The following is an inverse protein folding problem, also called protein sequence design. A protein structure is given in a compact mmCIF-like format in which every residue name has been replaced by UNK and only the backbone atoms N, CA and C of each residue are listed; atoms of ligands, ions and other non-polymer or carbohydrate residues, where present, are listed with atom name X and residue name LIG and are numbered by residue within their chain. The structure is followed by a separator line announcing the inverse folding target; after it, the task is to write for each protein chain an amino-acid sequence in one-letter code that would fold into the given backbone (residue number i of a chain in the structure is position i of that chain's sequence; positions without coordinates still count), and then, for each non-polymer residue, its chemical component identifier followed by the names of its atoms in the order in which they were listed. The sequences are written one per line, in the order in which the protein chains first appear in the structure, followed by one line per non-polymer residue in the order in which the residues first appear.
data_IF_977844989525
#
_entry.id   IF_977844989525
#
_cell.length_a   1.000
_cell.length_b   1.000
_cell.length_c   1.000
_cell.angle_alpha   90.00
_cell.angle_beta   90.00
_cell.angle_gamma   90.00
#
_symmetry.space_group_name_H-M   'P 1'
#
loop_
_entity.id
_entity.type
_entity.pdbx_description
1 polymer ?
#
# COMPACT_ATOMS: atom_id res chain seq x y z
N UNK A 1 -0.95 -9.25 -24.59
CA UNK A 1 -0.25 -8.61 -23.82
C UNK A 1 -0.45 -7.74 -22.91
N UNK A 2 -0.86 -7.96 -21.61
CA UNK A 2 -1.63 -6.82 -20.83
C UNK A 2 -0.59 -6.60 -19.94
N UNK A 3 0.18 -6.72 -19.43
CA UNK A 3 1.13 -7.02 -18.37
C UNK A 3 2.71 -7.41 -19.07
N UNK A 4 3.60 -6.53 -18.21
CA UNK A 4 5.09 -6.61 -18.42
C UNK A 4 5.82 -8.31 -18.39
N UNK A 5 6.77 -8.36 -19.44
CA UNK A 5 7.50 -9.71 -19.08
C UNK A 5 7.72 -10.44 -17.71
N UNK A 6 8.26 -9.19 -16.78
CA UNK A 6 8.75 -9.40 -15.38
C UNK A 6 7.69 -9.49 -14.48
N UNK A 7 6.38 -9.39 -14.81
CA UNK A 7 5.40 -8.44 -14.34
C UNK A 7 5.02 -9.75 -12.93
N UNK A 8 5.79 -10.88 -13.53
CA UNK A 8 5.43 -12.15 -12.11
C UNK A 8 6.87 -11.81 -10.79
N UNK A 9 7.92 -11.51 -11.24
CA UNK A 9 8.56 -11.28 -10.64
C UNK A 9 9.37 -9.91 -10.29
N UNK A 10 7.91 -8.81 -10.66
CA UNK A 10 8.20 -7.33 -10.15
C UNK A 10 7.87 -7.37 -8.73
N UNK A 11 8.70 -7.08 -7.89
CA UNK A 11 8.34 -5.81 -6.57
C UNK A 11 8.06 -5.29 -7.09
N UNK A 12 7.18 -4.17 -5.80
CA UNK A 12 6.72 -2.54 -6.11
C UNK A 12 7.95 -1.62 -6.55
N UNK A 13 9.13 -1.87 -6.54
CA UNK A 13 9.65 -0.57 -6.60
C UNK A 13 9.95 -1.04 -8.67
N UNK A 14 10.18 -2.40 -8.96
CA UNK A 14 9.71 -2.39 -10.34
C UNK A 14 8.86 -2.36 -11.00
N UNK A 15 7.59 -2.57 -10.25
CA UNK A 15 6.14 -2.33 -10.89
C UNK A 15 6.07 -0.66 -11.11
N UNK A 16 6.63 0.34 -9.92
CA UNK A 16 6.44 1.37 -9.59
C UNK A 16 7.32 1.60 -11.11
N UNK A 17 8.27 1.40 -11.15
CA UNK A 17 9.25 1.86 -12.23
C UNK A 17 8.72 1.76 -13.70
N UNK A 18 8.13 0.67 -13.65
CA UNK A 18 7.42 -0.11 -15.19
C UNK A 18 6.58 1.34 -15.41
N UNK A 19 5.53 1.91 -14.36
CA UNK A 19 4.49 2.69 -14.43
C UNK A 19 5.19 4.39 -14.51
N UNK A 20 5.97 4.96 -14.10
CA UNK A 20 6.49 5.89 -14.53
C UNK A 20 7.83 5.80 -15.34
N UNK A 21 8.21 5.62 -16.23
CA UNK A 21 8.87 5.55 -17.19
C UNK A 21 7.50 5.37 -18.58
N UNK A 22 6.53 4.54 -18.45
CA UNK A 22 5.45 4.62 -19.30
C UNK A 22 5.02 3.03 -19.90
N UNK A 23 6.10 2.36 -19.09
CA UNK A 23 5.37 0.66 -19.95
C UNK A 23 4.42 0.39 -19.44
N UNK A 24 3.90 0.88 -18.40
CA UNK A 24 2.64 0.04 -18.17
C UNK A 24 1.60 1.51 -17.99
N UNK A 25 0.37 1.38 -18.38
CA UNK A 25 -0.21 2.43 -18.27
C UNK A 25 -1.52 2.63 -16.57
N UNK A 26 -1.44 1.58 -16.12
CA UNK A 26 -2.16 1.49 -15.09
C UNK A 26 -1.34 0.45 -13.36
N UNK A 27 -1.44 1.28 -12.56
CA UNK A 27 -0.58 0.53 -11.38
C UNK A 27 -1.97 0.50 -10.35
N UNK A 28 -1.94 -0.37 -9.56
CA UNK A 28 -2.33 -0.55 -8.62
C UNK A 28 -1.87 0.07 -7.16
N UNK A 29 -1.99 0.88 -6.47
CA UNK A 29 -1.38 1.56 -5.70
C UNK A 29 -2.40 2.24 -4.61
N UNK A 30 -1.77 2.89 -3.50
CA UNK A 30 -2.34 4.14 -2.61
C UNK A 30 -1.96 5.24 -2.70
N UNK A 31 -2.41 6.24 -1.72
CA UNK A 31 -2.41 7.84 -1.59
C UNK A 31 -0.94 8.21 -2.02
N UNK A 32 0.09 7.04 -0.67
CA UNK A 32 1.26 7.07 -0.74
C UNK A 32 2.05 7.46 -1.80
N UNK A 33 1.97 7.00 -3.05
CA UNK A 33 2.31 7.22 -4.24
C UNK A 33 2.43 8.70 -4.80
N UNK A 34 1.45 9.41 -4.24
CA UNK A 34 1.18 10.66 -5.04
C UNK A 34 2.16 11.48 -4.78
N UNK A 35 3.62 10.99 -3.42
CA UNK A 35 4.70 12.19 -3.18
C UNK A 35 5.01 11.51 -3.45
N UNK A 36 5.38 10.42 -4.37
CA UNK A 36 6.91 9.76 -4.96
C UNK A 36 6.86 9.99 -6.17
N UNK A 37 5.75 10.78 -7.27
CA UNK A 37 5.71 10.46 -8.73
C UNK A 37 6.46 11.74 -8.44
N UNK A 38 7.09 11.62 -10.07
CA UNK A 38 8.23 12.98 -10.58
C UNK A 38 7.29 13.90 -10.75
N UNK A 39 7.88 15.28 -10.98
CA UNK A 39 6.67 15.99 -10.77
C UNK A 39 6.03 16.31 -12.12
N UNK A 40 6.49 15.98 -13.33
CA UNK A 40 6.17 16.40 -14.65
C UNK A 40 4.98 14.77 -14.73
N UNK A 41 5.05 13.95 -14.05
CA UNK A 41 3.98 13.28 -13.87
C UNK A 41 1.99 13.46 -12.96
N UNK A 42 2.55 14.22 -12.23
CA UNK A 42 1.80 14.52 -10.99
C UNK A 42 0.38 15.17 -11.97
N UNK A 43 0.53 15.79 -13.23
CA UNK A 43 -0.84 16.27 -13.66
C UNK A 43 -1.16 15.55 -14.72
N UNK A 44 -0.42 14.27 -14.98
CA UNK A 44 -1.10 13.20 -16.07
C UNK A 44 -1.55 12.01 -15.24
N UNK A 45 -1.01 11.67 -14.43
CA UNK A 45 -2.01 10.57 -13.21
C UNK A 45 -3.44 10.73 -13.11
N UNK A 46 -4.18 9.95 -12.80
CA UNK A 46 -5.36 10.02 -12.62
C UNK A 46 -5.49 9.19 -11.75
N UNK A 47 -6.06 8.95 -10.80
CA UNK A 47 -6.44 8.17 -9.54
C UNK A 47 -8.10 7.58 -9.81
N UNK A 48 -8.50 6.29 -9.45
CA UNK A 48 -9.71 5.56 -10.05
C UNK A 48 -10.17 4.57 -9.10
N UNK A 49 -11.13 4.74 -8.87
CA UNK A 49 -11.35 3.36 -7.89
C UNK A 49 -11.79 2.30 -9.14
N UNK A 50 -11.20 0.76 -8.63
CA UNK A 50 -11.32 -0.41 -9.16
C UNK A 50 -12.63 -0.45 -9.85
N UNK A 51 -12.59 -1.41 -10.71
CA UNK A 51 -13.72 -1.53 -11.63
C UNK A 51 -14.83 -2.35 -10.19
N UNK A 52 -16.33 -1.66 -10.85
CA UNK A 52 -17.26 -2.22 -9.50
C UNK A 52 -16.90 -1.36 -8.60
N UNK A 53 -16.39 0.30 -8.70
CA UNK A 53 -16.75 1.27 -7.61
C UNK A 53 -16.05 0.66 -6.16
N UNK A 54 -14.75 0.01 -5.98
CA UNK A 54 -14.55 -0.92 -5.01
C UNK A 54 -12.94 -0.08 -4.38
N UNK A 55 -12.70 -0.19 -3.56
CA UNK A 55 -12.00 0.40 -2.73
C UNK A 55 -11.24 -0.75 -1.70
N UNK A 56 -9.62 -1.09 -2.02
CA UNK A 56 -9.46 -1.87 -0.44
C UNK A 56 -9.17 -0.37 0.37
N UNK A 57 -9.24 -1.23 1.55
CA UNK A 57 -8.83 -0.94 2.98
C UNK A 57 -8.61 -1.68 3.83
N UNK A 58 -6.96 -1.61 3.71
CA UNK A 58 -6.26 -1.89 4.83
C UNK A 58 -6.66 -1.66 6.78
N UNK A 59 -7.13 -2.39 7.04
CA UNK A 59 -7.19 -2.38 8.59
C UNK A 59 -6.44 -2.15 9.31
N UNK A 60 -5.26 -2.18 8.72
CA UNK A 60 -4.16 -2.24 9.82
C UNK A 60 -3.64 -1.03 10.23
N UNK A 61 -3.22 -1.19 11.45
CA UNK A 61 -3.30 0.41 12.41
C UNK A 61 -1.49 0.97 12.16
N UNK A 62 -1.17 1.44 11.62
CA UNK A 62 0.41 1.65 11.88
C UNK A 62 0.69 2.78 12.66
N UNK A 63 1.49 2.10 13.25
CA UNK A 63 1.75 2.28 14.50
C UNK A 63 3.06 3.13 14.57
N UNK A 64 3.75 3.76 15.81
CA UNK A 64 5.25 4.39 15.92
C UNK A 64 5.61 3.38 16.82
N UNK A 65 6.73 2.93 17.01
CA UNK A 65 7.60 2.25 17.67
C UNK A 65 8.39 3.11 18.63
N UNK A 66 8.84 2.84 19.92
CA UNK A 66 10.28 3.43 20.25
C UNK A 66 11.00 2.35 20.87
N UNK A 67 12.31 2.26 20.59
CA UNK A 67 13.03 1.37 20.56
C UNK A 67 13.19 1.27 22.07
N UNK A 68 13.22 0.35 22.72
CA UNK A 68 13.52 -0.24 24.24
C UNK A 68 14.97 0.19 24.49
N UNK A 69 15.94 -0.20 23.66
CA UNK A 69 17.17 -0.48 23.85
C UNK A 69 17.82 1.04 23.88
N UNK A 70 17.17 2.28 23.68
CA UNK A 70 17.99 3.79 23.95
C UNK A 70 17.40 3.86 25.75
N UNK A 71 18.45 4.87 26.29
CA UNK A 71 18.44 5.94 27.36
C UNK A 71 17.28 6.17 27.76
N UNK A 72 16.72 6.38 28.59
CA UNK A 72 15.17 6.63 29.06
C UNK A 72 14.95 8.66 28.48
N UNK A 73 15.84 8.94 28.44
CA UNK A 73 16.05 10.28 27.66
C UNK A 73 15.72 10.91 26.38
N UNK A 74 15.96 9.67 25.70
CA UNK A 74 15.76 9.17 24.42
C UNK A 74 14.46 9.04 23.49
N UNK A 75 13.83 8.00 24.89
CA UNK A 75 12.50 7.61 24.60
C UNK A 75 11.24 9.02 25.41
N UNK A 76 12.09 9.44 25.91
CA UNK A 76 11.04 10.60 26.25
C UNK A 76 10.83 11.19 25.17
N UNK A 77 12.14 12.07 24.83
CA UNK A 77 12.23 12.80 23.65
C UNK A 77 11.16 11.86 22.44
N UNK A 78 11.35 11.21 22.41
CA UNK A 78 10.59 10.61 21.05
C UNK A 78 9.42 10.13 21.51
N UNK A 79 8.71 10.31 22.85
CA UNK A 79 7.30 10.61 23.16
C UNK A 79 7.10 11.77 23.04
N UNK A 80 7.42 12.75 23.52
CA UNK A 80 6.93 14.01 23.36
C UNK A 80 7.24 14.09 21.41
N UNK A 81 7.73 13.95 20.78
CA UNK A 81 7.87 14.31 19.42
C UNK A 81 6.49 13.20 18.57
N UNK A 82 6.63 12.23 19.51
CA UNK A 82 4.93 11.72 18.80
C UNK A 82 3.58 12.49 19.45
N UNK A 83 3.53 12.59 20.30
CA UNK A 83 2.50 13.64 21.36
C UNK A 83 2.31 14.76 20.18
N UNK A 84 3.89 15.52 20.25
CA UNK A 84 3.53 17.03 19.09
C UNK A 84 2.75 16.16 17.29
N UNK A 85 3.70 14.71 16.97
CA UNK A 85 3.21 14.57 15.52
C UNK A 85 1.55 14.41 15.30
N UNK A 86 1.18 13.22 16.51
CA UNK A 86 -0.39 13.10 16.28
C UNK A 86 -1.07 14.63 17.21
N UNK A 87 -0.76 15.19 17.46
CA UNK A 87 -1.87 16.41 17.97
C UNK A 87 -1.89 17.05 16.08
N UNK A 88 -1.18 16.72 15.46
CA UNK A 88 -1.40 17.40 13.77
C UNK A 88 -2.71 17.43 13.41
N UNK A 89 -3.78 17.56 13.51
CA UNK A 89 -5.42 17.67 12.93
C UNK A 89 -5.13 18.39 11.31
N UNK A 90 -6.33 17.70 10.69
CA UNK A 90 -6.75 18.17 9.10
C UNK A 90 -6.51 19.68 9.32
N UNK A 91 -7.11 20.55 9.85
CA UNK A 91 -7.49 21.78 10.49
C UNK A 91 -5.79 22.84 10.29
N UNK A 92 -5.33 21.93 11.32
CA UNK A 92 -3.21 22.47 11.66
C UNK A 92 -3.07 22.05 10.28
N UNK A 93 -3.16 21.50 9.72
CA UNK A 93 -2.53 20.63 8.61
C UNK A 93 -3.24 21.82 7.24
N UNK A 94 -4.45 22.37 6.94
CA UNK A 94 -5.01 22.89 6.10
C UNK A 94 -4.17 24.52 6.66
N UNK A 95 -4.05 25.49 7.77
CA UNK A 95 -3.81 26.10 7.79
C UNK A 95 -2.05 26.97 7.58
N UNK A 96 -1.20 25.29 7.71
CA UNK A 96 0.16 25.00 7.50
C UNK A 96 0.05 24.94 5.72
N UNK A 97 -0.30 24.39 5.07
CA UNK A 97 -0.99 24.50 3.64
C UNK A 97 -1.23 25.79 3.16
N UNK A 98 -1.81 26.56 3.63
CA UNK A 98 -2.23 28.33 3.32
C UNK A 98 -1.05 28.99 3.60
N UNK A 99 -0.42 28.64 5.16
CA UNK A 99 0.43 29.67 5.12
C UNK A 99 1.99 29.38 4.18
N UNK A 100 1.92 28.08 3.51
CA UNK A 100 3.03 27.96 2.54
C UNK A 100 2.83 28.22 1.33
N UNK A 101 1.58 28.83 0.79
CA UNK A 101 1.23 29.07 -0.24
C UNK A 101 0.88 28.12 -1.32
N UNK A 102 0.50 26.76 -0.38
CA UNK A 102 0.52 25.37 -0.99
C UNK A 102 -1.10 25.44 -1.00
N UNK A 103 -1.95 26.22 -1.90
CA UNK A 103 -3.34 26.28 -1.84
C UNK A 103 -4.41 25.45 -2.84
N UNK A 104 -2.95 24.42 -3.35
CA UNK A 104 -3.76 23.83 -4.62
C UNK A 104 -3.78 22.30 -4.25
N UNK A 105 -4.39 21.64 -4.01
CA UNK A 105 -4.61 20.46 -3.62
C UNK A 105 -4.37 19.15 -5.40
N UNK A 106 -3.39 18.94 -5.81
CA UNK A 106 -3.06 18.09 -6.52
C UNK A 106 -4.44 17.67 -7.21
N UNK A 107 -4.86 17.65 -8.69
CA UNK A 107 -5.55 17.31 -9.33
C UNK A 107 -5.64 15.66 -8.69
N UNK A 108 -4.39 14.58 -8.42
CA UNK A 108 -4.25 13.68 -8.14
C UNK A 108 -4.97 13.17 -6.84
N UNK A 109 -5.01 13.71 -5.48
CA UNK A 109 -5.26 14.31 -4.37
C UNK A 109 -6.98 14.27 -4.68
N UNK A 110 -7.17 15.35 -5.19
CA UNK A 110 -8.70 15.81 -5.44
C UNK A 110 -9.78 14.24 -6.10
N UNK A 111 -8.89 13.47 -6.94
CA UNK A 111 -8.94 12.34 -7.26
C UNK A 111 -9.50 10.79 -6.79
N UNK A 112 -8.26 10.91 -5.65
CA UNK A 112 -8.47 9.74 -4.56
C UNK A 112 -9.79 10.13 -3.73
N UNK A 113 -9.81 12.00 -3.26
CA UNK A 113 -10.97 12.50 -2.24
C UNK A 113 -12.49 12.33 -2.97
N UNK A 114 -12.43 11.96 -4.36
CA UNK A 114 -13.84 11.84 -5.01
C UNK A 114 -14.13 10.77 -5.13
N UNK A 115 -13.19 9.74 -5.31
CA UNK A 115 -13.11 8.46 -5.21
C UNK A 115 -13.59 7.78 -3.76
N UNK A 116 -13.39 8.34 -2.65
CA UNK A 116 -13.57 7.68 -1.71
C UNK A 116 -14.87 8.25 -1.02
N UNK A 117 -15.03 9.79 -1.68
CA UNK A 117 -16.63 10.52 -1.41
C UNK A 117 -17.81 9.96 -1.96
N UNK A 118 -17.68 9.02 -3.33
CA UNK A 118 -18.10 8.32 -4.00
C UNK A 118 -18.94 6.98 -3.68
N UNK A 119 -19.52 7.25 -2.29
CA UNK A 119 -19.68 5.90 -1.59
C UNK A 119 -18.99 4.50 -2.16
N UNK A 120 -17.95 3.85 -2.28
CA UNK A 120 -17.24 2.88 -2.77
C UNK A 120 -17.44 1.59 -1.90
N UNK A 121 -17.51 0.99 -2.85
CA UNK A 121 -18.27 -0.49 -2.01
C UNK A 121 -16.41 -0.89 -1.34
N UNK A 122 -16.22 -0.75 0.08
CA UNK A 122 -14.79 -1.05 0.78
C UNK A 122 -14.68 -2.66 0.98
N UNK A 123 -13.46 -2.74 0.02
CA UNK A 123 -13.27 -4.46 0.46
C UNK A 123 -12.19 -4.66 1.31
N UNK A 124 -12.03 -4.96 2.78
CA UNK A 124 -11.19 -4.78 3.74
C UNK A 124 -10.08 -5.74 3.00
N UNK A 125 -9.18 -5.74 3.48
CA UNK A 125 -8.52 -6.41 3.40
C UNK A 125 -7.88 -7.46 4.78
N UNK A 126 -8.12 -8.60 4.88
CA UNK A 126 -8.50 -9.77 5.76
C UNK A 126 -7.10 -10.26 5.51
N UNK A 127 -6.02 -10.17 5.09
CA UNK A 127 -4.80 -11.08 5.21
C UNK A 127 -3.69 -10.34 5.99
N UNK A 128 -4.22 -9.01 6.93
CA UNK A 128 -3.33 -8.89 8.04
C UNK A 128 -3.25 -9.94 9.37
N UNK A 129 -3.71 -11.09 9.44
CA UNK A 129 -3.75 -12.66 10.32
C UNK A 129 -2.55 -13.06 9.53
N UNK A 130 -2.27 -13.26 8.26
CA UNK A 130 -1.21 -14.50 7.92
C UNK A 130 -0.72 -13.48 6.60
N UNK A 131 -0.76 -12.29 6.47
CA UNK A 131 0.04 -11.47 5.44
C UNK A 131 1.60 -12.11 5.03
N UNK A 132 2.09 -12.14 6.35
CA UNK A 132 3.49 -12.86 5.95
C UNK A 132 3.90 -14.33 5.10
N UNK A 133 3.10 -14.98 5.88
CA UNK A 133 2.77 -16.42 5.32
C UNK A 133 2.05 -16.44 3.52
N UNK A 134 1.03 -15.53 3.54
CA UNK A 134 0.62 -15.42 2.20
C UNK A 134 1.09 -14.92 1.38
N UNK A 135 1.95 -14.13 1.25
CA UNK A 135 2.76 -12.56 0.67
C UNK A 135 3.82 -13.44 0.34
N UNK A 136 4.61 -14.14 1.19
CA UNK A 136 6.08 -14.74 0.96
C UNK A 136 6.20 -15.86 0.89
N UNK A 137 5.63 -17.09 1.86
CA UNK A 137 5.68 -18.65 1.31
C UNK A 137 4.54 -18.72 0.17
N UNK A 138 3.45 -18.22 0.12
CA UNK A 138 2.45 -18.93 -0.73
C UNK A 138 2.45 -18.13 -2.28
N UNK A 139 2.33 -16.80 -2.16
CA UNK A 139 2.06 -15.96 -3.43
C UNK A 139 3.30 -15.71 -4.15
N UNK A 140 4.70 -16.15 -3.23
CA UNK A 140 5.81 -15.47 -3.65
C UNK A 140 6.58 -16.20 -4.34
N UNK A 141 6.52 -17.21 -3.85
CA UNK A 141 6.95 -18.88 -4.13
C UNK A 141 6.00 -19.58 -5.24
N UNK A 142 4.94 -19.52 -5.25
CA UNK A 142 4.00 -20.01 -6.04
C UNK A 142 3.65 -19.49 -7.24
N UNK A 143 3.05 -18.18 -6.73
CA UNK A 143 2.53 -17.65 -8.46
C UNK A 143 3.75 -17.61 -9.50
N UNK A 144 5.20 -17.72 -9.33
CA UNK A 144 5.89 -17.73 -10.74
C UNK A 144 5.53 -19.09 -11.25
N UNK A 145 5.46 -20.03 -10.45
CA UNK A 145 5.29 -21.27 -10.73
C UNK A 145 3.89 -21.89 -11.59
N UNK A 146 2.89 -21.26 -10.87
CA UNK A 146 1.62 -21.20 -11.57
C UNK A 146 1.61 -20.63 -12.59
N UNK A 147 2.36 -19.51 -13.10
CA UNK A 147 2.45 -18.38 -14.06
C UNK A 147 3.32 -19.41 -14.94
N UNK A 148 4.60 -19.89 -15.24
CA UNK A 148 5.11 -20.76 -15.80
C UNK A 148 4.41 -22.02 -16.71
N UNK A 149 3.32 -22.46 -15.49
CA UNK A 149 2.35 -24.17 -15.95
C UNK A 149 3.26 -24.94 -15.09
N UNK A 150 3.97 -24.71 -14.10
CA UNK A 150 4.86 -25.74 -13.28
C UNK A 150 4.30 -25.90 -12.32
N UNK A 151 3.06 -25.76 -12.17
CA UNK A 151 2.11 -25.58 -10.53
C UNK A 151 0.29 -25.46 -10.95
N UNK A 152 -0.30 -26.24 -10.29
CA UNK A 152 -1.93 -26.14 -10.91
C UNK A 152 -2.53 -25.49 -10.09
N UNK A 153 -3.60 -24.37 -10.34
CA UNK A 153 -4.22 -23.96 -9.08
C UNK A 153 -4.83 -24.37 -7.48
N UNK A 154 -5.14 -25.69 -8.39
CA UNK A 154 -5.55 -26.09 -7.19
C UNK A 154 -4.07 -26.58 -5.74
N UNK A 155 -2.93 -27.14 -6.61
CA UNK A 155 -1.70 -26.72 -6.12
C UNK A 155 -1.54 -25.44 -4.77
N UNK A 156 -1.58 -24.54 -5.64
CA UNK A 156 -1.72 -23.61 -4.68
C UNK A 156 -2.40 -23.19 -3.75
N UNK A 157 -3.58 -23.43 -3.74
CA UNK A 157 -4.45 -23.54 -3.13
C UNK A 157 -4.19 -24.11 -1.51
N UNK A 158 -4.02 -25.28 -1.87
CA UNK A 158 -3.49 -26.37 -1.12
C UNK A 158 -2.08 -26.26 -0.14
N UNK A 159 -0.79 -25.38 -0.97
CA UNK A 159 0.27 -25.10 -0.12
C UNK A 159 -0.64 -24.23 0.64
N UNK A 160 -1.42 -23.13 0.33
CA UNK A 160 -1.99 -22.05 1.36
C UNK A 160 -2.46 -22.48 2.66
N UNK A 161 -3.48 -23.10 2.26
CA UNK A 161 -4.27 -23.87 3.68
C UNK A 161 -3.34 -24.48 4.49
N UNK A 162 -2.32 -25.37 3.69
CA UNK A 162 -0.76 -25.66 4.94
C UNK A 162 -0.29 -25.19 5.49
N UNK A 163 0.14 -24.21 4.76
CA UNK A 163 0.92 -22.79 5.46
C UNK A 163 0.36 -22.17 6.84
N UNK A 164 -1.11 -21.56 6.52
CA UNK A 164 -1.86 -21.45 7.60
C UNK A 164 -1.79 -22.52 8.48
N UNK A 165 -2.33 -23.60 8.11
CA UNK A 165 -2.76 -24.99 9.16
C UNK A 165 -1.38 -24.92 10.20
N UNK A 166 -0.21 -25.06 9.62
CA UNK A 166 0.73 -24.77 10.15
C UNK A 166 1.05 -23.60 11.24
N UNK A 167 1.01 -22.92 10.94
CA UNK A 167 1.48 -21.42 11.78
C UNK A 167 0.40 -21.31 12.80
N UNK A 168 -1.25 -22.01 12.16
CA UNK A 168 -2.23 -21.43 13.70
C UNK A 168 -1.83 -22.71 14.29
N UNK A 169 -1.37 -23.80 14.67
CA UNK A 169 -0.37 -24.88 15.42
C UNK A 169 0.70 -24.60 16.22
N UNK A 170 1.77 -23.09 15.68
CA UNK A 170 2.64 -23.01 16.48
C UNK A 170 2.02 -21.78 17.76
N UNK A 171 0.82 -21.53 17.58
CA UNK A 171 0.44 -20.12 18.45
C UNK A 171 -0.38 -20.84 19.43
#
# INVERSE_FOLDING_TARGET
RYTTEDAIHADYDVAYNNFVTGKVAMIPNGYWMIDQLPEEWKEKVRFSAFPGNKLIASPETFGWAVVSTYSEEVKEGAVEFLKFRTKFNLEEKKELMDKNGRTEISQLLQDYVNAYNNNPQIVPNYQVKWNSILQEETIGECLPQLAAGKMMPAQMVETADESIREYEKER
#
